data_IF_515622895586
#
_entry.id   IF_515622895586
#
_cell.length_a   1.000
_cell.length_b   1.000
_cell.length_c   1.000
_cell.angle_alpha   90.00
_cell.angle_beta   90.00
_cell.angle_gamma   90.00
#
_symmetry.space_group_name_H-M   'P 1'
#
loop_
_entity.id
_entity.type
_entity.pdbx_description
1 polymer ?
#
# COMPACT_ATOMS: atom_id res chain seq x y z
N UNK A 1 28.81 34.94 -73.90
CA UNK A 1 28.50 35.96 -73.02
C UNK A 1 29.25 36.63 -72.12
N UNK A 2 29.72 38.06 -71.67
CA UNK A 2 30.61 38.71 -70.43
C UNK A 2 28.82 38.83 -69.49
N UNK A 3 29.10 38.89 -68.32
CA UNK A 3 29.95 39.85 -67.77
C UNK A 3 29.88 39.29 -66.03
N UNK A 4 31.00 39.65 -65.45
CA UNK A 4 31.28 40.09 -63.98
C UNK A 4 30.57 41.07 -63.94
N UNK A 5 29.86 41.62 -62.59
CA UNK A 5 29.73 42.92 -61.99
C UNK A 5 30.09 42.63 -60.34
N UNK A 6 30.58 43.90 -59.73
CA UNK A 6 31.25 43.83 -58.55
C UNK A 6 30.51 45.07 -58.25
N UNK A 7 29.69 45.43 -57.05
CA UNK A 7 29.59 46.52 -56.18
C UNK A 7 29.46 46.10 -54.41
N UNK A 8 30.65 46.33 -53.59
CA UNK A 8 30.52 46.73 -52.26
C UNK A 8 30.33 48.00 -51.82
N UNK A 9 29.26 48.40 -51.17
CA UNK A 9 29.86 49.48 -49.96
C UNK A 9 29.46 49.16 -49.15
N UNK A 10 30.77 49.27 -47.99
CA UNK A 10 30.67 49.83 -46.39
C UNK A 10 29.07 50.42 -46.71
N UNK A 11 28.58 50.23 -44.95
CA UNK A 11 28.29 51.62 -43.78
C UNK A 11 27.91 51.08 -42.59
N UNK A 12 28.16 51.20 -41.84
CA UNK A 12 27.90 51.03 -39.87
C UNK A 12 26.30 51.36 -40.21
N UNK A 13 25.76 50.90 -39.06
CA UNK A 13 24.30 51.31 -38.77
C UNK A 13 23.22 50.65 -38.12
N UNK A 14 23.31 49.77 -37.14
CA UNK A 14 21.93 50.09 -35.85
C UNK A 14 22.05 48.48 -35.30
N UNK A 15 22.08 49.20 -34.13
CA UNK A 15 21.99 47.97 -32.62
C UNK A 15 20.24 47.97 -32.58
N UNK A 16 20.25 46.55 -32.57
CA UNK A 16 19.10 46.28 -31.40
C UNK A 16 19.03 46.37 -30.13
N UNK A 17 19.09 47.36 -29.23
CA UNK A 17 18.44 46.99 -27.63
C UNK A 17 18.43 46.17 -26.95
N UNK A 18 19.04 45.74 -25.81
CA UNK A 18 18.90 44.98 -24.97
C UNK A 18 17.64 44.73 -24.50
N UNK A 19 16.91 43.50 -24.68
CA UNK A 19 16.04 43.28 -24.30
C UNK A 19 16.44 42.38 -22.61
N UNK A 20 15.63 43.02 -21.83
CA UNK A 20 15.88 43.02 -20.25
C UNK A 20 15.21 41.30 -20.11
N UNK A 21 16.43 40.36 -20.06
CA UNK A 21 15.97 38.97 -19.18
C UNK A 21 15.56 39.03 -18.16
N UNK A 22 14.54 39.43 -17.37
CA UNK A 22 14.15 38.71 -16.43
C UNK A 22 14.31 37.55 -15.72
N UNK A 23 15.15 37.28 -14.70
CA UNK A 23 15.55 35.88 -14.67
C UNK A 23 14.25 35.55 -13.65
N UNK A 24 13.58 34.24 -14.81
CA UNK A 24 12.11 33.56 -13.68
C UNK A 24 12.95 33.02 -12.67
N UNK A 25 12.50 33.64 -11.29
CA UNK A 25 12.80 33.13 -9.80
C UNK A 25 12.27 31.48 -10.38
N UNK A 26 12.77 30.21 -10.00
CA UNK A 26 12.07 28.83 -9.57
C UNK A 26 11.15 29.06 -8.80
N UNK A 27 9.82 29.26 -8.64
CA UNK A 27 8.89 29.47 -7.69
C UNK A 27 9.55 28.46 -6.85
N UNK A 28 9.41 29.20 -5.12
CA UNK A 28 9.68 28.78 -4.60
C UNK A 28 8.31 27.41 -4.15
N UNK A 29 8.72 26.38 -4.64
CA UNK A 29 8.15 24.88 -4.18
C UNK A 29 7.89 25.32 -2.87
N UNK A 30 6.83 25.39 -1.68
CA UNK A 30 6.73 25.16 -0.63
C UNK A 30 6.96 23.75 -0.54
N UNK A 31 8.20 23.57 0.83
CA UNK A 31 8.91 22.34 1.39
C UNK A 31 7.93 21.54 1.55
N UNK A 32 7.06 20.93 0.75
CA UNK A 32 5.90 19.62 1.40
C UNK A 32 7.63 19.07 2.25
N UNK A 33 7.47 19.21 3.37
CA UNK A 33 8.38 18.20 4.41
C UNK A 33 8.10 16.88 3.29
N UNK A 34 9.58 16.37 3.06
CA UNK A 34 9.12 14.85 2.46
C UNK A 34 8.91 13.86 3.44
N UNK A 35 7.80 12.78 3.56
CA UNK A 35 7.61 12.02 4.57
C UNK A 35 8.90 11.30 4.80
N UNK A 36 9.20 11.60 6.36
CA UNK A 36 10.53 10.87 6.77
C UNK A 36 10.59 9.24 6.31
N UNK A 37 9.14 8.62 6.68
CA UNK A 37 9.02 6.96 6.41
C UNK A 37 8.31 6.99 4.75
N UNK A 38 8.14 5.85 4.21
CA UNK A 38 7.75 5.51 2.90
C UNK A 38 6.53 3.78 3.68
N UNK A 39 5.22 3.99 3.42
CA UNK A 39 4.50 3.36 4.46
C UNK A 39 4.22 2.31 3.74
N UNK A 40 4.18 0.88 4.29
CA UNK A 40 2.90 -0.16 3.64
C UNK A 40 2.32 -0.90 4.93
N UNK A 41 0.79 -0.15 4.36
CA UNK A 41 -0.01 -0.77 5.13
C UNK A 41 -0.74 -2.01 4.55
N UNK A 42 -0.56 -3.11 5.23
CA UNK A 42 -1.03 -4.51 5.14
C UNK A 42 -2.68 -4.65 6.04
N UNK A 43 -3.62 -5.08 5.26
CA UNK A 43 -4.85 -5.20 5.79
C UNK A 43 -5.24 -6.57 5.93
N UNK A 44 -5.19 -7.01 7.42
CA UNK A 44 -5.26 -8.75 7.21
C UNK A 44 -6.21 -9.20 8.09
N UNK A 45 -6.02 -10.42 8.17
CA UNK A 45 -7.18 -10.94 9.15
C UNK A 45 -8.01 -12.03 8.16
N UNK A 46 -9.14 -12.78 8.66
CA UNK A 46 -8.98 -13.82 7.75
C UNK A 46 -10.65 -13.42 6.57
N UNK A 47 -10.29 -14.49 6.13
CA UNK A 47 -11.76 -14.41 4.81
C UNK A 47 -13.45 -13.95 5.42
N UNK A 48 -13.42 -13.13 4.88
CA UNK A 48 -14.67 -12.29 5.73
C UNK A 48 -14.45 -11.43 6.26
N UNK A 49 -13.69 -11.05 6.82
CA UNK A 49 -13.35 -9.58 7.78
C UNK A 49 -13.97 -8.34 7.31
N UNK A 50 -13.51 -8.28 5.77
CA UNK A 50 -13.74 -6.71 4.86
C UNK A 50 -11.95 -6.30 4.30
N UNK A 51 -11.24 -7.19 4.10
CA UNK A 51 -9.90 -6.53 4.39
C UNK A 51 -9.98 -5.48 2.73
N UNK A 52 -10.59 -6.01 1.62
CA UNK A 52 -10.80 -5.20 1.09
C UNK A 52 -11.98 -3.89 0.64
N UNK A 53 -12.56 -4.02 1.47
CA UNK A 53 -13.55 -2.87 2.05
C UNK A 53 -12.75 -1.82 2.53
N UNK A 54 -12.16 -1.92 3.25
CA UNK A 54 -11.46 -1.34 4.65
C UNK A 54 -10.14 -0.84 3.76
N UNK A 55 -9.43 -1.96 2.96
CA UNK A 55 -8.24 -1.38 2.18
C UNK A 55 -8.09 -0.17 0.97
N UNK A 56 -9.26 -0.43 -0.06
CA UNK A 56 -10.43 0.03 -0.40
C UNK A 56 -9.98 1.60 -0.40
N UNK A 57 -10.80 1.27 1.40
CA UNK A 57 -11.43 3.29 1.37
C UNK A 57 -10.25 3.82 2.34
N UNK A 58 -9.52 3.22 2.95
CA UNK A 58 -8.02 3.86 3.42
C UNK A 58 -7.38 4.49 2.44
N UNK A 59 -6.96 3.81 1.23
CA UNK A 59 -6.07 3.65 -0.11
C UNK A 59 -6.67 5.41 -0.65
N UNK A 60 -8.32 5.14 -1.25
CA UNK A 60 -8.92 6.16 -1.29
C UNK A 60 -8.72 7.52 -0.57
N UNK A 61 -9.08 7.49 0.43
CA UNK A 61 -8.95 8.32 0.99
C UNK A 61 -7.67 9.11 2.06
N UNK A 62 -6.67 8.29 1.28
CA UNK A 62 -5.48 9.01 1.39
C UNK A 62 -4.35 9.51 0.24
N UNK A 63 -5.03 8.97 -0.90
CA UNK A 63 -4.65 8.89 -2.23
C UNK A 63 -3.43 7.82 -2.68
N UNK A 64 -3.68 6.39 -2.04
CA UNK A 64 -2.29 5.93 -1.99
C UNK A 64 -3.04 4.87 -3.19
N UNK A 65 -1.91 3.91 -3.99
CA UNK A 65 -1.61 2.73 -4.84
C UNK A 65 -2.46 1.92 -3.90
N UNK A 66 -3.34 0.91 -4.64
CA UNK A 66 -4.23 0.11 -3.51
C UNK A 66 -3.50 -1.68 -4.26
N UNK A 67 -3.04 -2.57 -3.66
CA UNK A 67 -3.05 -3.70 -4.09
C UNK A 67 -3.91 -5.01 -3.66
N UNK A 68 -4.84 -5.77 -4.53
CA UNK A 68 -5.29 -6.66 -4.26
C UNK A 68 -4.42 -8.19 -3.76
N UNK A 69 -4.20 -8.02 -2.94
CA UNK A 69 -3.18 -9.35 -3.04
C UNK A 69 -3.37 -10.73 -3.14
N UNK A 70 -4.93 -11.35 -3.27
CA UNK A 70 -5.07 -12.01 -3.95
C UNK A 70 -5.23 -12.35 -5.09
N UNK A 71 -5.06 -11.15 -6.22
CA UNK A 71 -4.88 -11.27 -7.24
C UNK A 71 -3.52 -11.93 -7.89
N UNK A 72 -2.35 -11.59 -7.16
CA UNK A 72 -1.09 -11.69 -7.08
C UNK A 72 -0.67 -13.63 -6.51
N UNK A 73 -1.83 -14.55 -6.60
CA UNK A 73 -1.57 -15.73 -5.88
C UNK A 73 -1.18 -16.20 -7.57
N UNK A 74 0.02 -17.02 -7.84
CA UNK A 74 0.10 -17.99 -8.14
C UNK A 74 -0.68 -19.01 -8.72
N UNK A 75 -0.82 -18.94 -10.45
CA UNK A 75 -1.94 -20.28 -10.98
C UNK A 75 -2.21 -21.42 -10.07
N UNK A 76 -1.20 -22.04 -9.66
CA UNK A 76 -1.52 -23.52 -8.91
C UNK A 76 -1.90 -23.01 -7.50
N UNK A 77 -2.05 -21.99 -7.07
CA UNK A 77 -3.14 -21.23 -5.64
C UNK A 77 -4.08 -21.74 -6.02
N UNK A 78 -4.68 -20.83 -6.87
CA UNK A 78 -5.63 -20.68 -7.52
C UNK A 78 -6.23 -21.78 -7.98
N UNK A 79 -5.66 -22.49 -8.45
CA UNK A 79 -6.31 -24.11 -8.52
C UNK A 79 -6.76 -24.91 -7.69
N UNK A 80 -5.81 -25.24 -6.72
CA UNK A 80 -5.78 -25.59 -5.17
C UNK A 80 -6.71 -24.77 -4.73
N UNK A 81 -7.14 -24.01 -4.34
CA UNK A 81 -8.11 -23.15 -4.00
C UNK A 81 -9.30 -23.16 -4.27
N UNK A 82 -9.31 -23.22 -5.74
CA UNK A 82 -10.84 -23.14 -6.25
C UNK A 82 -11.04 -24.95 -6.61
N UNK A 83 -10.54 -25.79 -6.12
CA UNK A 83 -10.79 -27.55 -5.60
C UNK A 83 -11.00 -27.23 -4.19
N UNK A 84 -11.24 -26.31 -3.93
CA UNK A 84 -11.94 -26.32 -1.99
C UNK A 84 -10.42 -27.11 -1.39
N UNK A 85 -8.74 -27.07 -2.24
CA UNK A 85 -7.83 -27.48 -1.04
C UNK A 85 -7.09 -26.25 -0.62
N UNK A 86 -7.11 -26.46 0.61
CA UNK A 86 -6.18 -25.60 1.10
C UNK A 86 -4.97 -25.28 1.26
N UNK A 87 -4.59 -24.16 1.05
CA UNK A 87 -2.94 -24.09 0.93
C UNK A 87 -2.05 -24.12 2.31
N UNK A 88 -1.27 -24.91 1.87
CA UNK A 88 0.19 -25.38 2.74
C UNK A 88 0.90 -23.59 2.82
N UNK A 89 1.97 -23.67 3.59
CA UNK A 89 2.95 -22.50 4.07
C UNK A 89 4.21 -22.82 2.89
N UNK A 90 4.65 -23.69 2.21
CA UNK A 90 5.07 -23.67 1.19
C UNK A 90 4.08 -23.14 -0.22
N UNK A 91 3.41 -23.16 -0.19
CA UNK A 91 2.71 -22.43 -1.31
C UNK A 91 2.33 -20.96 -1.60
N UNK A 92 2.52 -20.55 0.17
CA UNK A 92 2.24 -18.85 0.22
C UNK A 92 3.76 -17.84 0.12
N UNK A 93 4.74 -18.95 0.14
CA UNK A 93 6.35 -18.28 0.36
C UNK A 93 6.15 -17.56 -0.96
N UNK A 94 6.26 -18.07 -2.02
CA UNK A 94 6.08 -17.25 -3.29
C UNK A 94 5.47 -15.92 -3.49
N UNK A 95 4.01 -15.89 -2.75
CA UNK A 95 3.48 -15.27 -3.00
C UNK A 95 3.26 -14.21 -2.04
N UNK A 96 3.61 -14.65 -1.17
CA UNK A 96 4.17 -13.54 0.47
C UNK A 96 5.27 -12.16 -0.14
N UNK A 97 6.47 -13.25 -1.03
CA UNK A 97 7.77 -12.23 -1.64
C UNK A 97 7.26 -11.49 -2.28
N UNK A 98 6.46 -12.27 -3.36
CA UNK A 98 5.73 -11.47 -4.44
C UNK A 98 5.45 -9.86 -3.87
N UNK A 99 4.24 -10.06 -2.87
CA UNK A 99 3.57 -8.69 -2.31
C UNK A 99 4.03 -7.70 -1.84
N UNK A 100 5.24 -8.42 -0.97
CA UNK A 100 6.49 -7.49 -0.42
C UNK A 100 7.18 -6.92 -1.60
N UNK A 101 7.37 -7.33 -2.43
CA UNK A 101 8.23 -6.63 -3.76
C UNK A 101 7.91 -5.74 -4.58
N UNK A 102 6.20 -6.12 -4.99
CA UNK A 102 5.44 -5.16 -5.40
C UNK A 102 4.93 -3.98 -4.75
N UNK A 103 4.80 -4.08 -3.17
CA UNK A 103 4.59 -3.41 -2.35
C UNK A 103 5.82 -2.13 -2.37
N UNK A 104 7.36 -2.67 -2.33
CA UNK A 104 8.13 -1.93 -2.74
C UNK A 104 8.49 -1.05 -3.68
N UNK A 105 8.03 -1.97 -5.16
CA UNK A 105 8.00 -0.93 -6.36
C UNK A 105 7.10 0.04 -6.35
N UNK A 106 5.62 0.26 -5.76
CA UNK A 106 4.91 0.94 -6.20
C UNK A 106 5.64 2.32 -4.79
N UNK A 107 6.11 2.20 -3.94
CA UNK A 107 6.57 2.67 -3.12
C UNK A 107 7.93 4.06 -3.63
N UNK A 108 8.59 2.86 -4.90
CA UNK A 108 9.49 3.80 -6.00
C UNK A 108 8.83 4.79 -6.79
N UNK A 109 8.12 4.50 -7.08
CA UNK A 109 7.08 5.59 -8.01
C UNK A 109 6.91 6.67 -6.96
N UNK A 110 6.93 7.20 -6.34
CA UNK A 110 7.15 8.18 -5.29
C UNK A 110 6.32 8.42 -4.45
N UNK A 111 5.38 7.66 -4.17
CA UNK A 111 3.82 7.39 -3.53
C UNK A 111 4.97 7.49 -1.80
N UNK A 112 3.94 7.99 -1.44
CA UNK A 112 4.06 8.19 0.15
C UNK A 112 3.68 7.00 0.85
N UNK A 113 3.22 5.91 0.43
CA UNK A 113 2.93 4.76 0.77
C UNK A 113 2.35 3.89 0.04
N UNK A 114 1.90 2.59 0.57
CA UNK A 114 0.70 1.57 -0.47
C UNK A 114 -0.17 0.94 0.58
N UNK A 115 -1.44 0.77 0.39
CA UNK A 115 -2.15 -0.58 0.86
C UNK A 115 -2.25 -1.74 0.22
N UNK A 116 -2.11 -2.72 0.89
CA UNK A 116 -2.06 -4.49 0.36
C UNK A 116 -3.30 -5.09 0.85
N UNK A 117 -3.84 -5.72 0.34
CA UNK A 117 -5.05 -6.82 1.31
C UNK A 117 -3.64 -8.02 1.35
N UNK A 118 -3.75 -8.43 2.50
CA UNK A 118 -2.94 -9.86 2.49
C UNK A 118 -3.76 -10.18 3.85
N UNK A 119 -3.62 -11.83 3.84
CA UNK A 119 -4.41 -12.99 4.94
C UNK A 119 -3.48 -12.76 5.63
N UNK A 120 -2.45 -12.77 5.75
CA UNK A 120 -0.98 -13.11 6.55
C UNK A 120 -1.03 -13.50 8.08
N UNK A 121 -2.23 -14.89 8.13
CA UNK A 121 -2.76 -15.19 9.48
C UNK A 121 -1.74 -15.58 10.11
N UNK A 122 -0.28 -15.68 9.71
CA UNK A 122 0.51 -16.31 10.55
C UNK A 122 1.75 -15.27 11.03
N UNK A 123 2.64 -15.46 12.57
CA UNK A 123 3.32 -14.30 12.57
C UNK A 123 4.78 -14.66 11.43
N UNK A 124 4.80 -15.62 11.30
CA UNK A 124 6.11 -15.94 10.03
C UNK A 124 5.60 -15.51 8.68
N UNK A 125 4.33 -15.31 8.37
CA UNK A 125 4.26 -14.46 7.29
C UNK A 125 3.88 -13.24 7.61
N UNK A 126 3.77 -12.26 8.65
CA UNK A 126 4.05 -10.90 8.61
C UNK A 126 5.26 -10.64 8.53
N UNK A 127 6.23 -11.62 9.49
CA UNK A 127 7.69 -11.28 9.05
C UNK A 127 8.26 -11.62 7.83
N UNK A 128 7.87 -12.12 7.12
CA UNK A 128 8.23 -12.07 5.04
C UNK A 128 8.04 -10.97 4.40
N UNK A 129 6.70 -10.10 5.43
CA UNK A 129 6.52 -8.84 4.60
C UNK A 129 7.51 -7.83 5.26
N UNK A 130 7.80 -8.04 6.97
CA UNK A 130 8.76 -7.33 7.57
C UNK A 130 9.80 -6.83 6.84
N UNK A 131 10.41 -7.75 6.16
CA UNK A 131 11.42 -7.09 5.42
C UNK A 131 11.79 -6.62 4.77
N UNK A 132 10.80 -6.26 4.36
CA UNK A 132 10.59 -4.44 3.37
C UNK A 132 11.58 -3.54 4.17
N UNK A 133 11.20 -3.48 5.70
CA UNK A 133 12.30 -2.14 6.27
C UNK A 133 13.68 -3.36 6.40
N UNK A 134 13.87 -3.98 6.37
CA UNK A 134 15.56 -4.49 7.10
C UNK A 134 16.31 -3.74 5.76
N UNK A 135 15.49 -4.39 4.92
CA UNK A 135 16.09 -3.68 3.55
C UNK A 135 16.65 -2.18 3.03
N UNK A 136 15.58 -1.93 3.53
CA UNK A 136 15.78 0.03 3.49
C UNK A 136 14.52 0.74 4.54
N UNK A 137 15.80 1.31 5.70
CA UNK A 137 15.17 2.15 6.94
C UNK A 137 14.18 3.03 6.91
N UNK A 138 13.67 3.91 5.35
CA UNK A 138 13.11 4.64 4.76
C UNK A 138 11.70 3.77 4.93
N UNK A 139 11.29 2.45 4.71
CA UNK A 139 10.16 1.77 4.65
C UNK A 139 9.78 1.47 6.05
N UNK A 140 8.41 1.34 6.32
CA UNK A 140 7.82 0.77 7.39
C UNK A 140 6.95 0.33 7.24
N UNK A 141 6.55 -0.95 7.60
CA UNK A 141 5.75 -2.09 7.38
C UNK A 141 4.86 -2.04 8.91
N UNK A 142 3.24 -1.51 8.25
CA UNK A 142 2.06 -1.80 9.39
C UNK A 142 0.98 -3.03 9.06
N UNK A 143 0.37 -3.25 9.78
CA UNK A 143 -0.57 -4.35 9.50
C UNK A 143 -1.75 -3.74 10.67
N UNK A 144 -3.09 -3.24 9.30
CA UNK A 144 -4.00 -3.20 10.08
C UNK A 144 -4.99 -4.46 10.24
N UNK A 145 -4.91 -4.92 11.22
CA UNK A 145 -5.49 -6.25 11.74
C UNK A 145 -7.20 -6.27 11.92
N UNK A 146 -7.85 -6.67 11.19
CA UNK A 146 -8.93 -6.77 11.05
C UNK A 146 -9.76 -7.85 12.17
N UNK A 147 -9.76 -7.34 13.32
CA UNK A 147 -10.21 -8.47 13.97
C UNK A 147 -11.96 -8.80 14.06
N UNK A 148 -12.06 -10.06 13.72
CA UNK A 148 -13.41 -11.11 14.12
C UNK A 148 -13.54 -11.95 15.29
N UNK A 149 -14.43 -12.62 15.76
CA UNK A 149 -14.80 -13.80 16.23
C UNK A 149 -15.10 -14.92 14.60
N UNK A 150 -14.93 -15.83 15.15
CA UNK A 150 -14.93 -16.78 14.07
C UNK A 150 -17.04 -17.00 14.17
N UNK A 151 -17.56 -17.08 15.02
CA UNK A 151 -19.02 -16.91 14.71
C UNK A 151 -19.77 -15.57 13.99
N UNK A 152 -19.04 -14.61 14.39
CA UNK A 152 -19.38 -13.14 13.09
C UNK A 152 -19.14 -13.89 11.70
N UNK A 153 -17.90 -14.43 11.58
CA UNK A 153 -17.55 -14.56 10.10
C UNK A 153 -18.50 -15.10 9.51
N UNK A 154 -18.36 -16.45 10.32
CA UNK A 154 -19.51 -17.41 9.71
C UNK A 154 -20.82 -17.30 9.72
N UNK A 155 -21.49 -16.09 10.00
CA UNK A 155 -22.49 -15.56 10.26
C UNK A 155 -22.59 -14.50 8.69
N UNK A 156 -21.66 -13.86 8.45
CA UNK A 156 -21.65 -13.59 7.31
C UNK A 156 -21.28 -13.88 6.20
N UNK A 157 -20.88 -14.66 6.20
CA UNK A 157 -20.65 -15.64 4.96
C UNK A 157 -21.84 -16.05 4.71
N UNK A 158 -22.61 -16.98 5.95
CA UNK A 158 -23.79 -17.63 5.63
C UNK A 158 -24.74 -16.71 4.90
N UNK A 159 -24.80 -15.28 5.30
CA UNK A 159 -25.86 -14.60 4.68
C UNK A 159 -25.62 -14.38 3.27
N UNK A 160 -24.62 -14.80 2.61
CA UNK A 160 -24.65 -14.38 0.95
C UNK A 160 -24.65 -15.93 0.20
N UNK A 161 -25.62 -16.10 -0.42
CA UNK A 161 -25.88 -17.10 -0.95
C UNK A 161 -25.21 -17.29 -1.91
N UNK A 162 -25.28 -18.89 -2.05
CA UNK A 162 -24.70 -19.87 -2.97
C UNK A 162 -22.73 -20.11 -2.27
N UNK A 163 -22.88 -20.26 -0.71
CA UNK A 163 -21.60 -20.28 -0.56
C UNK A 163 -21.24 -20.94 0.42
N UNK A 164 -21.81 -22.53 0.74
CA UNK A 164 -21.55 -23.92 2.22
C UNK A 164 -19.74 -24.18 1.66
N UNK A 165 -18.94 -23.82 0.33
CA UNK A 165 -17.62 -23.86 0.40
C UNK A 165 -16.74 -22.55 1.61
N UNK A 166 -17.52 -21.58 1.72
CA UNK A 166 -16.68 -20.71 2.41
C UNK A 166 -16.84 -21.07 3.76
N UNK A 167 -17.48 -21.62 4.49
CA UNK A 167 -17.78 -21.82 6.30
C UNK A 167 -16.43 -22.50 6.34
N UNK A 168 -15.84 -23.87 5.58
CA UNK A 168 -14.56 -24.52 5.61
C UNK A 168 -13.61 -23.77 5.71
N UNK A 169 -13.87 -22.77 4.68
CA UNK A 169 -12.85 -21.86 4.81
C UNK A 169 -12.95 -20.73 5.57
N UNK A 170 -13.59 -20.13 6.12
CA UNK A 170 -13.01 -19.20 7.73
C UNK A 170 -12.95 -20.26 8.79
N UNK A 171 -13.26 -21.47 8.81
CA UNK A 171 -12.58 -22.61 9.92
C UNK A 171 -11.43 -22.84 9.76
N UNK A 172 -10.67 -22.92 8.47
CA UNK A 172 -9.60 -23.25 8.21
C UNK A 172 -8.67 -22.11 8.22
N UNK A 173 -9.13 -20.75 8.11
CA UNK A 173 -8.13 -19.37 8.48
C UNK A 173 -7.97 -18.96 9.89
N UNK A 174 -9.23 -19.26 10.32
CA UNK A 174 -9.00 -19.52 12.07
C UNK A 174 -8.31 -20.22 12.69
N UNK A 175 -8.26 -21.76 12.26
CA UNK A 175 -7.08 -22.96 12.51
C UNK A 175 -5.54 -22.24 12.22
N UNK A 176 -5.88 -21.63 11.09
CA UNK A 176 -4.52 -20.80 10.53
C UNK A 176 -4.18 -19.66 11.31
N UNK A 177 -4.71 -19.06 12.53
CA UNK A 177 -4.95 -17.70 12.72
C UNK A 177 -3.92 -17.94 13.87
N UNK A 178 -2.61 -16.88 13.74
CA UNK A 178 -1.87 -16.66 14.77
C UNK A 178 -2.41 -15.31 14.94
N UNK A 179 -2.90 -14.93 16.21
CA UNK A 179 -3.84 -13.81 16.50
C UNK A 179 -1.98 -12.72 16.44
N UNK A 180 -1.97 -11.63 16.32
CA UNK A 180 -0.89 -10.65 16.70
C UNK A 180 -0.58 -10.72 18.35
N UNK A 181 0.46 -10.95 18.55
CA UNK A 181 1.33 -10.98 20.21
C UNK A 181 1.22 -9.38 20.62
N UNK A 182 0.99 -9.49 21.90
CA UNK A 182 1.59 -7.63 22.60
C UNK A 182 3.07 -7.28 21.99
N UNK A 183 3.90 -8.13 21.56
CA UNK A 183 5.17 -7.26 20.54
C UNK A 183 4.77 -6.55 19.46
N UNK A 184 4.17 -7.49 18.65
CA UNK A 184 3.46 -7.06 17.35
C UNK A 184 2.77 -5.80 17.38
N UNK A 185 1.15 -5.83 18.11
CA UNK A 185 0.62 -4.76 19.05
C UNK A 185 1.26 -3.36 18.96
N UNK A 186 2.46 -3.63 19.70
CA UNK A 186 3.17 -2.56 20.47
C UNK A 186 4.17 -1.94 19.72
N UNK A 187 4.37 -2.68 18.37
CA UNK A 187 5.25 -2.21 17.77
C UNK A 187 4.51 -1.47 16.54
N UNK A 188 3.87 -2.51 15.44
CA UNK A 188 4.16 -2.51 14.23
C UNK A 188 2.36 -3.23 13.52
N UNK A 189 1.09 -3.56 14.85
CA UNK A 189 -0.09 -3.78 14.23
C UNK A 189 -0.67 -3.18 15.15
N UNK A 190 -2.12 -2.72 14.35
CA UNK A 190 -2.96 -1.98 14.56
C UNK A 190 -4.28 -2.63 14.81
N UNK A 191 -4.61 -3.24 15.64
CA UNK A 191 -6.01 -3.79 15.96
C UNK A 191 -7.52 -3.14 15.79
N UNK A 192 -8.49 -3.63 14.77
CA UNK A 192 -9.59 -2.94 14.16
C UNK A 192 -10.70 -4.04 14.84
N UNK A 193 -11.55 -3.53 15.50
CA UNK A 193 -12.45 -4.46 15.84
C UNK A 193 -13.53 -4.39 14.87
N UNK A 194 -14.23 -5.54 14.46
CA UNK A 194 -14.91 -4.96 12.87
C UNK A 194 -16.55 -5.32 13.56
N UNK A 195 -16.69 -5.53 14.85
CA UNK A 195 -18.27 -5.87 15.55
C UNK A 195 -19.05 -4.75 14.99
N UNK A 196 -18.87 -3.69 14.81
CA UNK A 196 -19.68 -2.23 13.87
C UNK A 196 -20.31 -2.31 12.88
N UNK A 197 -20.83 -1.88 12.15
CA UNK A 197 -21.32 -1.56 10.65
C UNK A 197 -20.07 -0.93 10.26
N UNK A 198 -20.04 -1.33 8.58
CA UNK A 198 -18.62 -0.83 7.86
C UNK A 198 -18.04 0.15 7.74
N UNK A 199 -19.08 1.68 7.72
CA UNK A 199 -18.98 2.86 7.88
C UNK A 199 -18.18 3.00 9.37
N UNK A 200 -18.49 2.38 10.32
CA UNK A 200 -17.59 2.31 11.73
C UNK A 200 -16.13 1.94 11.40
N UNK A 201 -15.90 0.65 11.11
CA UNK A 201 -15.02 0.01 10.89
C UNK A 201 -13.81 0.83 9.81
N UNK A 202 -14.33 1.13 8.59
CA UNK A 202 -13.48 2.13 7.98
C UNK A 202 -13.18 3.39 8.86
N UNK A 203 -13.83 3.88 9.37
CA UNK A 203 -13.75 5.23 9.86
C UNK A 203 -12.34 5.05 11.45
N UNK A 204 -13.19 3.94 11.79
CA UNK A 204 -11.84 3.60 12.73
C UNK A 204 -10.32 2.69 12.39
N UNK A 205 -10.14 2.22 11.08
CA UNK A 205 -9.46 1.83 10.95
C UNK A 205 -8.56 3.13 9.75
N UNK A 206 -8.96 3.82 9.09
CA UNK A 206 -8.75 4.97 8.62
C UNK A 206 -8.21 6.16 9.83
N UNK A 207 -8.85 6.44 11.04
CA UNK A 207 -8.30 6.95 12.12
C UNK A 207 -7.06 6.62 12.66
N UNK A 208 -6.97 5.34 12.55
CA UNK A 208 -5.84 4.62 13.20
C UNK A 208 -4.85 4.78 12.48
N UNK A 209 -4.32 4.87 11.00
CA UNK A 209 -3.62 4.55 9.83
C UNK A 209 -3.47 6.45 10.50
N UNK A 210 -4.27 7.06 10.41
CA UNK A 210 -3.73 8.92 10.23
C UNK A 210 -3.31 8.96 11.44
N UNK A 211 -3.38 8.65 12.60
CA UNK A 211 -3.15 8.99 13.59
C UNK A 211 -1.31 8.53 13.79
N UNK A 212 -1.04 7.64 13.33
CA UNK A 212 0.80 6.74 13.01
C UNK A 212 1.02 7.93 11.97
N UNK A 213 0.70 8.50 11.18
CA UNK A 213 1.32 8.99 9.83
C UNK A 213 1.16 10.71 10.71
N UNK A 214 0.52 10.93 11.67
CA UNK A 214 0.65 12.08 12.16
C UNK A 214 2.31 12.06 13.08
N UNK A 215 2.09 11.06 14.15
CA UNK A 215 3.38 10.82 14.70
C UNK A 215 4.58 10.96 14.17
N UNK A 216 4.15 10.38 12.73
CA UNK A 216 5.50 10.24 11.81
C UNK A 216 5.95 11.54 11.47
N UNK A 217 5.17 12.68 10.92
CA UNK A 217 5.75 14.12 10.60
C UNK A 217 5.66 14.53 11.62
N UNK A 218 5.86 14.42 13.08
CA UNK A 218 6.39 15.37 14.12
C UNK A 218 8.22 15.07 14.21
N UNK A 219 8.55 16.11 14.28
CA UNK A 219 10.03 16.56 14.35
C UNK A 219 10.82 15.48 15.53
N UNK A 220 11.48 14.45 15.26
CA UNK A 220 12.44 14.06 16.11
C UNK A 220 12.46 14.99 17.10
N UNK A 221 12.23 14.89 18.51
CA UNK A 221 12.62 15.99 19.43
C UNK A 221 14.41 15.52 19.54
N UNK A 222 15.34 16.38 19.40
CA UNK A 222 16.68 16.55 19.17
C UNK A 222 17.34 16.50 20.84
#
# INVERSE_FOLDING_TARGET
>A
MLTYDQTAPSLYGAQPTSTNLVPVMPATNGLRAQPHHRHIWIITGPAGCGKSTVGKHIADSLELPYIEGDEYHPKANIEKMGNGIPLTDADRWDWLILLREQSVRELETGASGVVVTCSALKKKYRDVIRVASYNNVKVVVHFVYLQATEEMLMARVRARPGHYMKDNMVRSQFESLEEPDHDELSKDVLAVDVSGTMPQVQALALGLVQEVLKQDSLPTAA
#
